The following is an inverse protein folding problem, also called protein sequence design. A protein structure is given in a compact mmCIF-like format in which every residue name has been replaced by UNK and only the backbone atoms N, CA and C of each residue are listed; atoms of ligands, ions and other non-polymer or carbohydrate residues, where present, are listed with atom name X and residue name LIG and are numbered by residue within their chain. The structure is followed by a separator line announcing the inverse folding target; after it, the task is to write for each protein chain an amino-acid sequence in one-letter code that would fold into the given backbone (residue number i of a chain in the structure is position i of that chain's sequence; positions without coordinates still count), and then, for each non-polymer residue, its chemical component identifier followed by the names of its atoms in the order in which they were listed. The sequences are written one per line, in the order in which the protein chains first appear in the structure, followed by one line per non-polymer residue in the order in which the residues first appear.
data_IF_038320769992
#
_entry.id   IF_038320769992
#
_cell.length_a   1.000
_cell.length_b   1.000
_cell.length_c   1.000
_cell.angle_alpha   90.00
_cell.angle_beta   90.00
_cell.angle_gamma   90.00
#
_symmetry.space_group_name_H-M   'P 1'
#
loop_
_entity.id
_entity.type
_entity.pdbx_description
1 polymer ?
#
# COMPACT_ATOMS: atom_id res chain seq x y z
N UNK A 1 -11.39 -20.47 -13.20
CA UNK A 1 -9.81 -20.82 -13.48
C UNK A 1 -9.14 -21.39 -12.78
N UNK A 2 -7.92 -22.25 -12.34
CA UNK A 2 -7.26 -23.63 -11.24
C UNK A 2 -6.30 -22.48 -11.04
N UNK A 3 -5.85 -22.17 -9.68
CA UNK A 3 -4.67 -22.11 -8.71
C UNK A 3 -3.33 -23.05 -9.75
N UNK A 4 -2.44 -22.55 -9.65
CA UNK A 4 -1.34 -23.52 -10.45
C UNK A 4 -0.34 -22.91 -9.06
N UNK A 5 0.90 -24.32 -8.65
CA UNK A 5 1.81 -24.21 -7.88
C UNK A 5 2.92 -23.50 -8.82
N UNK A 6 3.23 -22.78 -8.28
CA UNK A 6 4.77 -21.88 -9.02
C UNK A 6 5.98 -21.39 -7.99
N UNK A 7 7.40 -21.87 -8.02
CA UNK A 7 8.10 -21.76 -6.44
C UNK A 7 9.16 -21.01 -6.95
N UNK A 8 10.13 -20.98 -8.48
CA UNK A 8 10.33 -20.00 -8.25
C UNK A 8 10.59 -19.36 -9.89
N UNK A 9 11.16 -18.38 -10.10
CA UNK A 9 11.48 -17.99 -11.67
C UNK A 9 10.50 -17.12 -12.05
N UNK A 10 10.06 -17.17 -13.44
CA UNK A 10 9.35 -16.50 -14.39
C UNK A 10 8.01 -17.32 -14.35
N UNK A 11 6.63 -16.55 -14.32
CA UNK A 11 5.94 -17.69 -14.51
C UNK A 11 5.37 -17.59 -16.32
N UNK A 12 4.92 -19.20 -16.90
CA UNK A 12 4.62 -18.86 -17.93
C UNK A 12 3.80 -17.80 -19.08
N UNK A 13 3.02 -17.14 -18.24
CA UNK A 13 2.19 -16.28 -19.22
C UNK A 13 1.13 -16.45 -18.29
N UNK A 14 -0.02 -15.31 -18.54
CA UNK A 14 -1.11 -14.92 -17.47
C UNK A 14 -2.07 -15.91 -16.49
N UNK A 15 -2.35 -16.21 -15.36
CA UNK A 15 -2.80 -17.23 -14.85
C UNK A 15 -3.15 -16.43 -13.42
N UNK A 16 -3.99 -17.53 -12.68
CA UNK A 16 -3.84 -17.77 -11.10
C UNK A 16 -2.31 -18.63 -10.46
N UNK A 17 -1.99 -18.16 -9.32
CA UNK A 17 -0.74 -18.51 -9.08
C UNK A 17 -0.84 -18.70 -7.12
N UNK A 18 -0.12 -19.80 -7.12
CA UNK A 18 0.09 -20.06 -5.65
C UNK A 18 1.56 -20.01 -5.47
N UNK A 19 2.41 -18.89 -5.03
CA UNK A 19 3.81 -18.82 -4.47
C UNK A 19 4.62 -18.21 -3.55
N UNK A 20 5.86 -18.62 -3.73
CA UNK A 20 6.77 -17.42 -2.45
C UNK A 20 6.16 -15.95 -2.10
N UNK A 21 6.29 -15.30 -1.46
CA UNK A 21 6.37 -13.57 -1.13
C UNK A 21 7.30 -12.92 -2.16
N UNK A 22 8.84 -13.94 -1.73
CA UNK A 22 9.61 -13.25 -2.60
C UNK A 22 9.80 -13.29 -3.80
N UNK A 23 9.61 -14.35 -4.60
CA UNK A 23 8.97 -14.30 -6.15
C UNK A 23 7.97 -13.92 -6.54
N UNK A 24 7.19 -13.13 -6.17
CA UNK A 24 6.45 -12.09 -6.41
C UNK A 24 6.95 -10.52 -6.21
N UNK A 25 7.69 -10.95 -5.43
CA UNK A 25 8.25 -9.64 -5.27
C UNK A 25 9.49 -9.16 -5.93
N UNK A 26 10.31 -10.01 -6.42
CA UNK A 26 11.23 -10.11 -7.20
C UNK A 26 10.36 -10.13 -8.68
N UNK A 27 9.13 -9.93 -8.66
CA UNK A 27 8.37 -9.64 -9.90
C UNK A 27 8.59 -11.46 -10.51
N UNK A 28 7.78 -11.94 -11.05
CA UNK A 28 7.70 -13.30 -11.16
C UNK A 28 6.91 -13.26 -13.20
N UNK A 29 6.61 -11.79 -13.38
CA UNK A 29 5.89 -12.15 -14.73
C UNK A 29 7.17 -12.15 -15.74
N UNK A 30 6.40 -12.80 -17.07
CA UNK A 30 7.46 -12.55 -18.61
C UNK A 30 8.42 -11.84 -18.34
N UNK A 31 8.19 -10.57 -18.30
CA UNK A 31 8.33 -9.01 -18.28
C UNK A 31 8.30 -8.33 -17.39
N UNK A 32 9.38 -7.07 -16.89
CA UNK A 32 8.49 -6.21 -15.81
C UNK A 32 7.70 -6.04 -15.76
N UNK A 33 7.01 -5.94 -14.56
CA UNK A 33 5.23 -6.32 -14.48
C UNK A 33 5.10 -4.70 -13.75
N UNK A 34 4.12 -3.99 -13.97
CA UNK A 34 3.30 -2.93 -12.67
C UNK A 34 2.46 -3.72 -11.77
N UNK A 35 2.88 -3.45 -10.68
CA UNK A 35 2.29 -3.65 -9.37
C UNK A 35 1.77 -2.28 -8.86
N UNK A 36 1.06 -2.25 -7.81
CA UNK A 36 -0.06 -1.47 -7.05
C UNK A 36 1.26 -0.19 -6.51
N UNK A 37 2.17 -0.56 -5.70
CA UNK A 37 3.42 -0.06 -4.86
C UNK A 37 3.95 0.43 -6.07
N UNK A 38 4.32 0.32 -7.45
CA UNK A 38 4.66 0.93 -8.38
C UNK A 38 3.82 1.81 -9.36
N UNK A 39 2.48 1.08 -9.45
CA UNK A 39 1.81 2.43 -9.79
C UNK A 39 1.40 3.56 -9.21
N UNK A 40 1.27 3.48 -7.61
CA UNK A 40 1.44 4.33 -6.70
C UNK A 40 2.75 5.49 -6.90
N UNK A 41 3.59 5.01 -6.72
CA UNK A 41 4.67 5.70 -7.20
C UNK A 41 5.14 6.72 -8.31
N UNK A 42 4.47 6.26 -9.37
CA UNK A 42 4.32 6.47 -10.73
C UNK A 42 3.19 7.57 -10.66
N UNK A 43 2.30 8.01 -9.75
CA UNK A 43 1.34 9.04 -9.38
C UNK A 43 1.63 9.88 -8.25
N UNK A 44 2.13 9.04 -7.26
CA UNK A 44 2.63 10.16 -6.41
C UNK A 44 4.10 11.20 -6.25
N UNK A 45 5.08 10.09 -7.15
CA UNK A 45 6.35 10.79 -6.92
C UNK A 45 6.69 11.00 -8.56
N UNK A 46 7.34 10.34 -9.24
CA UNK A 46 7.93 10.20 -10.51
C UNK A 46 8.19 8.71 -11.26
N UNK A 47 8.03 8.76 -12.63
CA UNK A 47 8.77 7.81 -13.36
C UNK A 47 10.30 7.26 -12.81
N UNK A 48 10.91 8.29 -12.58
CA UNK A 48 12.36 7.77 -11.68
C UNK A 48 12.63 7.32 -11.01
N UNK A 49 11.18 7.36 -9.82
CA UNK A 49 11.18 6.77 -8.17
C UNK A 49 10.72 5.56 -8.87
N UNK A 50 9.77 5.23 -9.22
CA UNK A 50 8.82 4.03 -9.84
C UNK A 50 10.16 3.28 -11.03
N UNK A 51 10.88 3.41 -11.41
CA UNK A 51 12.39 3.09 -12.19
C UNK A 51 13.18 2.81 -10.91
N UNK A 52 13.83 3.22 -10.15
CA UNK A 52 14.45 2.44 -9.11
C UNK A 52 14.21 1.78 -7.94
N UNK A 53 12.76 2.07 -7.77
CA UNK A 53 11.74 0.84 -6.90
C UNK A 53 11.51 0.11 -7.54
N UNK A 54 11.39 -0.57 -8.86
CA UNK A 54 11.01 -1.51 -9.44
C UNK A 54 11.97 -2.61 -9.32
N UNK A 55 12.03 -3.84 -9.25
CA UNK A 55 13.07 -5.05 -8.65
C UNK A 55 13.51 -5.42 -9.99
N UNK A 56 13.09 -5.15 -11.15
CA UNK A 56 14.00 -5.53 -12.57
C UNK A 56 14.33 -4.52 -13.19
N UNK A 57 14.01 -3.23 -13.22
CA UNK A 57 14.57 -2.34 -14.03
C UNK A 57 15.74 -1.42 -12.86
N UNK A 58 15.58 -0.56 -12.44
CA UNK A 58 16.53 0.13 -12.21
C UNK A 58 17.51 -0.24 -11.31
N UNK A 59 16.95 -1.04 -9.90
CA UNK A 59 17.25 -1.94 -8.79
C UNK A 59 18.89 -0.97 -8.49
N UNK A 60 18.49 0.04 -7.32
CA UNK A 60 19.85 0.23 -6.87
C UNK A 60 19.38 -0.67 -5.74
N UNK A 61 20.49 -1.49 -5.34
CA UNK A 61 20.39 -2.11 -3.86
C UNK A 61 20.64 -1.48 -2.75
N UNK A 62 19.17 -0.54 -2.28
CA UNK A 62 19.60 0.55 -0.88
C UNK A 62 19.22 -0.37 0.07
N UNK A 63 20.23 -1.02 0.93
CA UNK A 63 20.06 -1.56 2.16
C UNK A 63 18.65 -1.82 2.70
N UNK A 64 17.78 -2.34 2.68
CA UNK A 64 16.86 -2.48 2.85
C UNK A 64 16.78 -1.98 4.37
N UNK A 65 15.67 -0.78 4.55
CA UNK A 65 15.79 -0.30 6.30
C UNK A 65 15.10 -1.26 7.12
N UNK A 66 15.78 -1.89 7.94
CA UNK A 66 15.17 -2.86 9.25
C UNK A 66 13.45 -2.32 9.42
N UNK A 67 12.52 -3.59 9.05
CA UNK A 67 11.42 -2.86 8.52
C UNK A 67 11.02 -2.23 10.79
N UNK A 68 9.70 -1.04 10.52
CA UNK A 68 10.01 -0.68 12.15
C UNK A 68 9.03 -1.77 13.13
N UNK A 69 9.02 -1.67 14.01
CA UNK A 69 8.46 -2.64 15.11
C UNK A 69 7.06 -2.51 15.00
N UNK A 70 6.22 -1.66 14.52
CA UNK A 70 4.67 -1.42 14.07
C UNK A 70 4.68 -2.09 12.75
N UNK A 71 5.77 -2.01 11.61
CA UNK A 71 5.62 -3.08 10.89
C UNK A 71 5.96 -4.86 10.88
N UNK A 72 6.97 -5.10 11.95
CA UNK A 72 6.75 -5.95 12.25
C UNK A 72 5.74 -6.97 12.88
N UNK A 73 4.93 -6.11 13.96
CA UNK A 73 3.68 -6.26 14.72
C UNK A 73 2.75 -6.69 13.22
N UNK A 74 2.46 -6.04 12.37
CA UNK A 74 1.65 -5.64 11.49
C UNK A 74 1.66 -7.21 10.36
N UNK A 75 2.61 -7.24 9.69
CA UNK A 75 3.47 -8.36 9.34
C UNK A 75 3.17 -9.94 9.83
N UNK A 76 3.49 -10.14 11.36
CA UNK A 76 3.14 -11.26 12.05
C UNK A 76 1.59 -11.62 11.89
N UNK A 77 0.99 -10.37 12.58
CA UNK A 77 -0.63 -10.46 12.81
C UNK A 77 -1.20 -10.83 11.38
N UNK A 78 -0.74 -10.29 10.03
CA UNK A 78 -1.18 -10.60 8.92
C UNK A 78 -1.06 -12.10 8.22
N UNK A 79 0.68 -12.31 8.92
CA UNK A 79 0.97 -13.86 8.87
C UNK A 79 -0.23 -14.84 9.88
N UNK A 80 -0.53 -14.60 10.97
CA UNK A 80 -1.53 -15.30 11.43
C UNK A 80 -2.81 -15.22 10.90
N UNK A 81 -3.19 -14.37 10.44
CA UNK A 81 -4.87 -13.75 10.06
C UNK A 81 -4.74 -15.18 8.90
N UNK A 82 -3.91 -14.64 8.13
CA UNK A 82 -4.20 -15.45 6.70
C UNK A 82 -3.42 -16.81 6.50
N UNK A 83 -2.53 -17.29 8.04
CA UNK A 83 -2.24 -18.64 7.82
C UNK A 83 -1.20 -18.72 6.62
N UNK A 84 -0.69 -17.65 6.15
CA UNK A 84 0.53 -17.51 4.91
C UNK A 84 1.31 -16.81 5.44
N UNK A 85 2.66 -16.83 4.65
CA UNK A 85 3.64 -15.81 4.60
C UNK A 85 5.21 -16.00 5.58
N UNK A 86 5.94 -15.61 5.58
CA UNK A 86 7.28 -15.82 6.37
C UNK A 86 7.04 -16.39 7.41
N UNK A 87 8.08 -17.26 8.07
CA UNK A 87 8.08 -18.15 9.45
C UNK A 87 8.58 -16.88 10.43
N UNK A 88 8.17 -17.22 11.86
CA UNK A 88 7.98 -15.84 13.34
C UNK A 88 8.85 -16.72 13.79
N UNK A 89 10.00 -15.71 14.15
CA UNK A 89 11.17 -16.29 15.01
C UNK A 89 10.84 -14.98 16.31
N UNK A 90 10.17 -16.20 17.19
CA UNK A 90 9.96 -15.07 18.71
C UNK A 90 11.34 -14.50 19.92
N UNK A 91 11.80 -13.10 19.84
CA UNK A 91 12.77 -12.69 20.54
C UNK A 91 11.93 -12.58 21.70
N UNK A 92 12.86 -13.45 22.62
CA UNK A 92 12.66 -12.99 24.00
C UNK A 92 13.32 -11.83 24.81
N UNK A 93 12.60 -10.79 24.68
CA UNK A 93 13.09 -9.12 25.05
C UNK A 93 11.93 -8.52 24.76
N UNK A 94 11.90 -7.14 25.70
CA UNK A 94 10.82 -6.44 25.85
C UNK A 94 11.38 -4.93 24.53
N UNK A 95 12.48 -5.15 23.92
CA UNK A 95 13.11 -4.08 22.88
C UNK A 95 14.53 -4.75 22.43
N UNK A 96 14.46 -4.09 21.74
CA UNK A 96 15.78 -4.34 20.60
C UNK A 96 17.33 -3.36 21.14
N UNK A 97 16.94 -2.98 22.54
CA UNK A 97 17.92 -2.19 23.17
C UNK A 97 19.49 -3.63 22.96
N UNK A 98 19.21 -4.77 23.59
CA UNK A 98 20.68 -5.66 24.35
C UNK A 98 21.09 -5.56 22.66
N UNK A 99 22.43 -6.39 22.80
CA UNK A 99 22.55 -6.81 22.09
C UNK A 99 22.61 -8.43 21.35
N UNK A 100 22.18 -8.99 22.08
CA UNK A 100 21.47 -10.31 21.76
C UNK A 100 20.14 -9.94 21.06
N UNK A 101 19.27 -9.29 21.25
CA UNK A 101 18.00 -9.32 20.74
C UNK A 101 18.31 -8.55 19.83
N UNK A 102 19.26 -7.57 19.12
CA UNK A 102 19.43 -7.00 18.18
C UNK A 102 19.92 -8.06 17.28
N UNK A 103 20.97 -9.16 17.42
CA UNK A 103 21.76 -10.19 16.82
C UNK A 103 20.99 -10.77 16.35
N UNK A 104 19.61 -11.74 17.47
CA UNK A 104 18.67 -12.52 17.12
C UNK A 104 17.65 -11.89 16.07
N UNK A 105 17.63 -10.40 16.17
CA UNK A 105 16.75 -9.94 15.30
C UNK A 105 17.24 -9.68 13.77
N UNK A 106 18.72 -9.25 13.40
CA UNK A 106 19.25 -9.72 12.37
C UNK A 106 19.58 -10.90 11.70
N UNK A 107 19.72 -11.83 12.43
CA UNK A 107 19.17 -13.47 12.06
C UNK A 107 18.16 -13.84 11.76
N UNK A 108 16.98 -13.53 12.21
CA UNK A 108 16.36 -14.05 11.66
C UNK A 108 16.01 -13.41 10.48
N UNK A 109 16.01 -12.32 10.09
CA UNK A 109 15.93 -11.46 8.86
C UNK A 109 16.49 -11.94 7.94
N UNK A 110 17.86 -12.47 8.44
CA UNK A 110 19.57 -13.05 7.23
C UNK A 110 18.39 -14.68 6.54
N UNK A 111 17.33 -15.14 7.68
CA UNK A 111 16.88 -16.39 7.27
C UNK A 111 16.21 -16.68 6.26
N UNK A 112 15.14 -15.00 6.18
CA UNK A 112 13.88 -14.74 5.62
C UNK A 112 12.76 -14.88 6.64
N UNK A 113 13.24 -14.54 7.75
CA UNK A 113 11.69 -14.63 8.83
C UNK A 113 11.53 -13.63 9.38
N UNK A 114 10.34 -13.36 9.49
CA UNK A 114 9.76 -12.05 10.57
C UNK A 114 10.10 -12.54 12.07
N UNK A 115 11.35 -11.33 12.88
CA UNK A 115 11.87 -11.35 13.53
C UNK A 115 10.28 -10.65 14.87
N UNK A 116 9.87 -11.36 15.56
CA UNK A 116 8.93 -10.42 16.74
C UNK A 116 9.50 -10.63 18.03
N UNK A 117 8.98 -9.12 18.58
CA UNK A 117 9.25 -9.55 19.94
C UNK A 117 8.38 -10.50 21.23
N UNK A 118 8.38 -10.74 22.02
CA UNK A 118 7.56 -11.38 22.82
C UNK A 118 6.44 -10.58 23.11
N UNK A 119 6.56 -9.63 23.74
CA UNK A 119 5.23 -8.71 24.14
C UNK A 119 4.06 -8.10 22.59
N UNK A 120 5.48 -8.29 21.53
CA UNK A 120 4.25 -7.70 20.25
C UNK A 120 3.50 -8.73 19.48
N UNK A 121 4.26 -10.43 19.56
CA UNK A 121 3.99 -11.75 19.45
C UNK A 121 2.82 -11.88 20.27
N UNK A 122 2.56 -11.65 21.47
CA UNK A 122 0.98 -11.91 22.36
C UNK A 122 -0.09 -11.02 22.03
N UNK A 123 0.36 -9.45 21.36
CA UNK A 123 -0.83 -8.45 20.69
C UNK A 123 -0.92 -9.45 19.24
N UNK A 124 0.07 -9.77 18.67
CA UNK A 124 -0.60 -10.49 17.27
C UNK A 124 -1.62 -11.24 17.53
N UNK A 125 -1.47 -12.44 18.28
CA UNK A 125 -2.04 -13.69 18.55
C UNK A 125 -3.68 -13.04 18.75
N UNK A 126 -3.37 -11.99 19.72
CA UNK A 126 -4.81 -11.72 20.54
C UNK A 126 -5.76 -10.74 19.16
N UNK A 127 -4.97 -10.05 18.33
CA UNK A 127 -5.24 -9.17 17.24
C UNK A 127 -6.07 -10.29 16.51
N UNK A 128 -5.25 -11.62 16.17
CA UNK A 128 -5.53 -12.33 15.35
C UNK A 128 -6.94 -13.12 15.59
N UNK A 129 -7.08 -13.17 16.67
CA UNK A 129 -8.54 -13.95 17.17
C UNK A 129 -9.44 -12.89 17.66
N UNK A 130 -9.08 -11.64 17.63
CA UNK A 130 -10.06 -10.70 17.56
C UNK A 130 -10.65 -10.73 16.05
N UNK A 131 -9.40 -10.48 15.21
CA UNK A 131 -10.39 -10.62 13.65
C UNK A 131 -11.16 -11.62 13.64
N UNK A 132 -10.85 -12.94 13.60
CA UNK A 132 -11.58 -14.14 13.26
C UNK A 132 -12.79 -14.22 13.48
N UNK A 133 -12.83 -13.86 15.18
CA UNK A 133 -14.16 -13.60 16.24
C UNK A 133 -14.97 -12.30 15.18
N UNK A 134 -14.50 -11.53 15.26
CA UNK A 134 -15.09 -10.37 14.84
C UNK A 134 -15.96 -10.48 13.35
N UNK A 135 -15.32 -10.97 12.58
CA UNK A 135 -15.21 -11.34 10.88
C UNK A 135 -16.84 -12.11 11.13
N UNK A 136 -16.66 -13.06 11.86
CA UNK A 136 -17.71 -14.20 11.52
C UNK A 136 -19.19 -13.75 12.52
N UNK A 137 -18.77 -12.10 12.68
CA UNK A 137 -20.03 -11.15 13.36
C UNK A 137 -20.72 -10.66 12.15
N UNK A 138 -20.10 -10.81 10.91
CA UNK A 138 -20.43 -9.29 9.84
C UNK A 138 -20.93 -10.21 8.84
N UNK A 139 -22.42 -10.24 8.72
CA UNK A 139 -22.78 -10.24 7.18
C UNK A 139 -21.97 -10.62 6.12
N UNK A 140 -21.64 -11.51 5.09
CA UNK A 140 -21.06 -11.17 4.08
C UNK A 140 -19.64 -11.65 4.55
N UNK A 141 -19.22 -11.65 5.27
CA UNK A 141 -17.61 -12.47 5.60
C UNK A 141 -17.26 -13.60 6.14
N UNK A 142 -18.50 -14.51 5.74
CA UNK A 142 -18.32 -15.81 6.32
C UNK A 142 -17.47 -16.77 5.14
N UNK A 143 -17.03 -16.40 3.84
CA UNK A 143 -16.19 -16.82 3.19
C UNK A 143 -14.85 -16.87 3.48
N UNK A 144 -14.09 -15.17 4.08
CA UNK A 144 -12.94 -15.60 4.34
C UNK A 144 -11.89 -16.37 4.78
N UNK A 145 -12.54 -16.64 5.49
CA UNK A 145 -11.45 -17.90 6.41
C UNK A 145 -11.32 -19.31 5.79
N UNK A 146 -12.00 -19.22 4.40
CA UNK A 146 -11.85 -20.39 3.81
C UNK A 146 -11.57 -19.65 2.47
N UNK A 147 -11.21 -19.06 2.02
CA UNK A 147 -10.55 -18.37 0.61
C UNK A 147 -9.45 -18.50 0.55
N UNK A 148 -8.69 -18.93 -0.68
CA UNK A 148 -7.56 -18.86 -0.67
C UNK A 148 -6.79 -17.83 -0.07
N UNK A 149 -5.61 -18.03 0.28
CA UNK A 149 -4.54 -17.05 1.21
C UNK A 149 -3.26 -16.44 -0.22
N UNK A 150 -2.73 -15.46 -0.61
CA UNK A 150 -1.69 -14.94 -0.98
C UNK A 150 -1.55 -15.61 -2.25
N UNK A 151 -3.26 -15.58 -3.13
CA UNK A 151 -2.94 -16.18 -4.26
C UNK A 151 -2.58 -14.85 -5.08
N UNK A 152 -1.07 -15.54 -6.41
CA UNK A 152 -1.02 -14.16 -7.18
C UNK A 152 -1.68 -14.33 -8.54
N UNK A 153 -2.20 -13.41 -9.06
CA UNK A 153 -2.34 -13.46 -10.24
C UNK A 153 -1.67 -12.40 -11.36
N UNK A 154 -1.32 -12.83 -12.62
CA UNK A 154 -0.51 -12.19 -13.47
C UNK A 154 -1.53 -12.06 -14.51
N UNK A 155 -1.32 -11.07 -15.35
CA UNK A 155 -2.15 -10.56 -16.33
C UNK A 155 -1.36 -10.08 -17.22
N UNK A 156 -1.54 -9.88 -18.51
CA UNK A 156 -1.36 -8.70 -19.90
C UNK A 156 -2.10 -7.95 -19.93
N UNK A 157 -2.17 -6.91 -19.35
CA UNK A 157 -3.77 -6.00 -20.59
C UNK A 157 -3.13 -5.86 -21.53
N UNK A 158 -4.47 -5.17 -22.14
CA UNK A 158 -4.70 -4.63 -23.84
C UNK A 158 -3.76 -3.79 -24.33
N UNK A 159 -2.73 -2.71 -23.57
CA UNK A 159 -1.82 -2.05 -23.72
C UNK A 159 -0.55 -2.68 -24.08
N UNK A 160 -0.39 -3.67 -23.39
CA UNK A 160 1.05 -4.77 -23.60
C UNK A 160 1.18 -4.54 -21.73
N UNK A 161 0.98 -3.79 -21.14
CA UNK A 161 1.11 -3.74 -19.77
C UNK A 161 0.89 -5.31 -19.32
N UNK A 162 2.53 -5.74 -18.94
CA UNK A 162 2.10 -7.02 -17.61
C UNK A 162 1.89 -6.14 -16.55
N UNK A 163 0.78 -7.06 -15.65
CA UNK A 163 0.36 -7.11 -14.30
C UNK A 163 0.12 -7.69 -13.27
N UNK A 164 0.67 -7.30 -12.20
CA UNK A 164 0.90 -8.68 -11.41
C UNK A 164 -0.28 -7.99 -9.59
N UNK A 165 -0.68 -8.84 -8.93
CA UNK A 165 -0.99 -8.64 -7.72
C UNK A 165 -0.87 -9.81 -6.97
N UNK A 166 -1.12 -9.76 -5.99
CA UNK A 166 -1.08 -10.58 -4.61
C UNK A 166 -2.26 -10.61 -4.01
N UNK A 167 -3.16 -11.38 -3.75
CA UNK A 167 -4.30 -10.58 -3.02
C UNK A 167 -4.41 -11.84 -1.69
N UNK A 168 -4.79 -11.04 -0.23
CA UNK A 168 -4.26 -11.62 0.73
C UNK A 168 -5.34 -12.63 0.99
N UNK A 169 -6.72 -13.06 0.40
CA UNK A 169 -7.63 -14.06 0.15
C UNK A 169 -8.51 -13.54 -1.14
N UNK A 170 -8.78 -14.64 -1.83
CA UNK A 170 -9.89 -14.11 -3.31
C UNK A 170 -10.49 -15.25 -3.21
N UNK A 171 -12.39 -14.95 -3.56
CA UNK A 171 -13.02 -15.71 -3.33
C UNK A 171 -13.42 -15.81 -5.15
N UNK A 172 -13.42 -16.69 -5.50
CA UNK A 172 -14.04 -17.15 -7.29
C UNK A 172 -15.18 -17.88 -7.11
N UNK A 173 -16.35 -17.34 -7.41
CA UNK A 173 -18.07 -17.74 -7.55
C UNK A 173 -17.66 -18.07 -9.25
N UNK A 174 -19.25 -18.97 -9.37
CA UNK A 174 -19.72 -18.51 -10.84
C UNK A 174 -20.05 -17.57 -11.37
N UNK A 175 -20.25 -16.87 -10.30
CA UNK A 175 -21.06 -15.57 -10.79
C UNK A 175 -20.47 -14.27 -10.35
N UNK A 176 -19.46 -14.41 -9.19
CA UNK A 176 -19.01 -13.12 -8.33
C UNK A 176 -17.46 -13.38 -8.03
N UNK A 177 -16.93 -12.15 -7.71
CA UNK A 177 -15.26 -12.72 -6.83
C UNK A 177 -15.43 -11.64 -5.50
N UNK A 178 -15.05 -12.10 -4.57
CA UNK A 178 -14.32 -10.75 -3.70
C UNK A 178 -13.11 -11.14 -3.32
N UNK A 179 -12.42 -10.34 -3.37
CA UNK A 179 -10.69 -9.72 -2.85
C UNK A 179 -10.78 -9.47 -1.69
N UNK A 180 -10.24 -9.81 -0.66
CA UNK A 180 -10.10 -9.43 0.53
C UNK A 180 -8.47 -9.10 0.62
N UNK A 181 -8.49 -8.02 1.21
CA UNK A 181 -7.23 -7.32 1.74
C UNK A 181 -6.97 -6.70 3.37
N UNK A 182 -5.98 -7.28 3.99
CA UNK A 182 -6.35 -7.28 5.78
C UNK A 182 -5.40 -5.89 5.72
N UNK A 183 -5.46 -5.02 6.54
CA UNK A 183 -4.86 -3.17 6.36
C UNK A 183 -4.60 -3.13 8.45
N UNK A 184 -3.75 -4.04 9.04
CA UNK A 184 -3.26 -3.60 10.05
C UNK A 184 -2.28 -2.57 10.56
N UNK A 185 -2.47 -1.66 11.84
CA UNK A 185 -1.67 -0.79 11.96
C UNK A 185 -2.20 0.42 12.73
N UNK A 186 -1.78 1.78 13.31
CA UNK A 186 -1.92 2.67 14.52
C UNK A 186 -2.89 2.94 13.80
N UNK A 187 -3.58 3.52 12.47
CA UNK A 187 -4.35 4.07 12.53
C UNK A 187 -5.77 3.28 12.48
N UNK A 188 -6.52 4.89 13.07
CA UNK A 188 -7.98 4.15 13.38
C UNK A 188 -8.61 3.10 11.99
N UNK A 189 -9.27 2.37 12.78
CA UNK A 189 -10.52 1.48 11.72
C UNK A 189 -11.82 2.52 11.92
N UNK A 190 -12.27 3.53 12.73
CA UNK A 190 -13.67 4.35 12.73
C UNK A 190 -14.11 4.43 11.32
N UNK A 191 -15.26 4.12 11.30
CA UNK A 191 -15.92 3.94 9.54
C UNK A 191 -15.72 5.57 8.94
N UNK A 192 -15.83 6.81 9.79
CA UNK A 192 -15.78 8.09 8.98
C UNK A 192 -14.25 8.63 8.81
N UNK A 193 -13.21 7.64 8.98
CA UNK A 193 -11.93 7.97 9.07
C UNK A 193 -11.56 7.33 7.93
N UNK A 194 -12.09 6.73 6.95
CA UNK A 194 -11.43 5.29 6.47
C UNK A 194 -11.33 6.10 5.10
N UNK A 195 -12.58 6.70 4.36
CA UNK A 195 -11.98 7.75 3.40
C UNK A 195 -11.17 8.28 3.11
N UNK A 196 -11.11 9.02 4.16
CA UNK A 196 -9.61 9.81 4.20
C UNK A 196 -8.25 9.09 4.24
N UNK A 197 -8.31 7.77 4.95
CA UNK A 197 -7.30 6.81 4.78
C UNK A 197 -7.48 6.37 3.08
N UNK A 198 -7.91 5.88 2.43
CA UNK A 198 -8.04 5.51 1.63
C UNK A 198 -7.40 6.26 0.43
N UNK A 199 -7.75 7.62 0.71
CA UNK A 199 -7.59 8.64 -0.40
C UNK A 199 -6.14 9.01 0.29
N UNK A 200 -5.93 9.44 0.97
CA UNK A 200 -4.36 9.54 1.50
C UNK A 200 -3.00 8.55 1.36
N UNK A 201 -3.60 7.29 0.99
CA UNK A 201 -2.52 6.28 1.34
C UNK A 201 -2.76 5.37 -0.64
N UNK A 202 -3.65 6.25 -1.51
CA UNK A 202 -3.77 5.75 -2.36
C UNK A 202 -4.42 4.38 -2.73
N UNK A 203 -4.83 3.66 -1.77
CA UNK A 203 -5.48 2.34 -1.61
C UNK A 203 -6.52 2.01 -2.77
N UNK A 204 -7.60 2.91 -3.41
CA UNK A 204 -8.20 2.93 -4.15
C UNK A 204 -7.53 2.13 -5.81
N UNK A 205 -5.91 2.21 -5.95
CA UNK A 205 -5.42 2.21 -6.77
C UNK A 205 -5.01 1.12 -6.90
N UNK A 206 -4.54 0.06 -5.53
CA UNK A 206 -4.55 -0.95 -5.23
C UNK A 206 -5.69 -1.96 -5.58
N UNK A 207 -7.12 -1.44 -5.10
CA UNK A 207 -8.28 -2.16 -5.23
C UNK A 207 -8.57 -1.65 -7.22
N UNK A 208 -8.52 -0.98 -7.75
CA UNK A 208 -8.65 -1.02 -8.96
C UNK A 208 -7.84 -1.43 -9.63
N UNK A 209 -6.14 -2.23 -9.19
CA UNK A 209 -5.50 -3.00 -10.20
C UNK A 209 -6.34 -4.14 -10.09
N UNK A 210 -6.55 -4.50 -8.90
CA UNK A 210 -6.46 -5.75 -8.34
C UNK A 210 -8.27 -6.03 -9.12
N UNK A 211 -9.20 -5.44 -9.11
CA UNK A 211 -10.21 -5.60 -9.63
C UNK A 211 -10.10 -6.01 -11.31
N UNK A 212 -9.21 -5.00 -11.94
CA UNK A 212 -8.93 -4.69 -13.31
C UNK A 212 -8.31 -6.30 -13.70
N UNK A 213 -6.95 -6.66 -12.79
CA UNK A 213 -5.80 -7.95 -13.27
C UNK A 213 -6.78 -8.98 -12.95
N UNK A 214 -8.05 -9.51 -12.18
CA UNK A 214 -9.23 -10.39 -11.63
C UNK A 214 -9.82 -10.73 -13.38
N UNK A 215 -10.52 -9.42 -13.47
CA UNK A 215 -11.27 -9.08 -14.26
C UNK A 215 -10.74 -9.44 -16.09
N UNK A 216 -9.61 -9.47 -16.33
CA UNK A 216 -8.60 -9.42 -17.18
C UNK A 216 -8.56 -11.41 -17.78
N UNK A 217 -8.61 -11.98 -16.41
CA UNK A 217 -8.16 -13.70 -16.50
C UNK A 217 -9.71 -14.60 -16.56
N UNK A 218 -10.88 -13.37 -15.44
CA UNK A 218 -12.07 -13.81 -15.39
C UNK A 218 -12.97 -12.90 -16.40
N UNK A 219 -13.34 -12.87 -17.43
CA UNK A 219 -13.90 -11.98 -18.19
C UNK A 219 -15.48 -12.08 -18.00
N UNK A 220 -15.83 -13.20 -17.77
CA UNK A 220 -17.28 -13.19 -17.19
C UNK A 220 -17.55 -12.85 -16.02
N UNK A 221 -16.81 -12.53 -15.19
CA UNK A 221 -16.54 -12.14 -13.69
C UNK A 221 -16.47 -10.42 -13.74
N UNK A 222 -16.39 -9.58 -15.35
CA UNK A 222 -16.06 -8.33 -14.84
C UNK A 222 -17.43 -7.62 -14.61
N UNK A 223 -17.17 -6.80 -13.72
CA UNK A 223 -18.41 -5.52 -13.02
C UNK A 223 -19.09 -6.54 -11.80
N UNK A 224 -18.30 -7.55 -11.66
CA UNK A 224 -19.02 -8.41 -10.45
C UNK A 224 -17.96 -8.89 -9.37
N UNK A 225 -16.77 -8.44 -9.79
CA UNK A 225 -15.72 -8.59 -9.10
C UNK A 225 -15.65 -6.86 -7.00
N UNK A 226 -15.94 -7.83 -6.01
CA UNK A 226 -15.43 -6.94 -5.26
C UNK A 226 -14.40 -6.33 -4.61
N UNK A 227 -13.79 -5.68 -3.97
CA UNK A 227 -12.70 -5.46 -3.12
C UNK A 227 -13.08 -4.93 -1.92
N UNK A 228 -13.04 -5.72 -0.68
CA UNK A 228 -13.03 -5.58 0.73
C UNK A 228 -11.43 -5.15 1.42
N UNK A 229 -11.48 -3.95 2.47
CA UNK A 229 -10.84 -3.91 3.10
C UNK A 229 -10.81 -4.44 4.25
N UNK A 230 -10.31 -5.42 5.32
CA UNK A 230 -10.33 -5.26 6.72
C UNK A 230 -9.44 -3.94 7.21
N UNK A 231 -9.83 -3.43 7.63
CA UNK A 231 -8.84 -2.15 8.68
C UNK A 231 -8.97 -2.67 10.06
N UNK A 232 -7.85 -3.01 10.48
CA UNK A 232 -7.67 -3.63 11.71
C UNK A 232 -7.04 -2.85 12.51
N UNK A 233 -7.09 -2.38 14.11
CA UNK A 233 -6.65 -1.49 14.58
C UNK A 233 -5.49 -2.03 15.29
N UNK A 234 -3.97 -1.69 15.96
CA UNK A 234 -2.94 -2.33 16.39
C UNK A 234 -3.43 -2.51 17.78
N UNK A 235 -3.69 -1.69 18.40
CA UNK A 235 -4.28 -1.46 20.08
C UNK A 235 -5.45 -1.74 20.24
N UNK A 236 -4.98 -2.59 21.33
CA UNK A 236 -6.41 -2.84 21.78
C UNK A 236 -7.69 -1.96 22.43
N UNK A 237 -8.70 -2.10 21.71
CA UNK A 237 -9.31 -3.47 21.43
C UNK A 237 -9.72 -4.32 20.30
N UNK A 238 -8.54 -3.68 19.55
CA UNK A 238 -8.08 -4.60 18.21
C UNK A 238 -9.98 -4.00 17.33
N UNK A 239 -10.20 -3.02 17.42
CA UNK A 239 -11.46 -2.41 16.75
C UNK A 239 -11.05 -2.35 15.38
N UNK A 240 -12.15 -4.01 14.64
CA UNK A 240 -12.08 -3.34 13.16
C UNK A 240 -12.99 -3.16 12.37
N UNK A 241 -12.70 -2.83 10.94
CA UNK A 241 -14.34 -2.18 10.55
C UNK A 241 -14.21 -2.97 8.78
N UNK A 242 -14.96 -3.76 7.75
CA UNK A 242 -14.74 -4.01 6.70
C UNK A 242 -15.55 -2.83 5.92
N UNK A 243 -14.77 -2.74 5.13
CA UNK A 243 -15.30 -1.71 4.17
C UNK A 243 -15.16 -1.74 2.50
N UNK A 244 -15.98 -1.14 1.94
CA UNK A 244 -15.58 -1.16 0.13
C UNK A 244 -15.40 0.07 -0.37
N UNK A 245 -15.06 0.25 -1.00
CA UNK A 245 -15.12 1.79 -2.03
C UNK A 245 -16.36 1.61 -2.66
N UNK A 246 -16.89 3.21 -2.80
CA UNK A 246 -17.76 3.06 -3.36
C UNK A 246 -18.35 3.60 -4.65
N UNK A 247 -18.79 3.80 -5.74
CA UNK A 247 -18.92 4.11 -6.82
C UNK A 247 -17.68 4.80 -7.34
N UNK A 248 -17.77 6.17 -7.02
CA UNK A 248 -17.04 7.24 -7.30
C UNK A 248 -15.30 7.10 -6.82
N UNK A 249 -15.11 6.01 -5.48
CA UNK A 249 -13.55 5.99 -5.00
C UNK A 249 -13.67 4.89 -6.37
N UNK A 250 -13.90 3.62 -6.41
CA UNK A 250 -13.71 3.04 -7.43
C UNK A 250 -13.75 3.56 -9.01
N UNK A 251 -14.11 4.11 -9.25
CA UNK A 251 -14.02 5.12 -10.71
C UNK A 251 -12.66 5.94 -10.62
N UNK A 252 -12.39 6.74 -9.51
CA UNK A 252 -11.24 7.49 -9.06
C UNK A 252 -9.67 6.64 -9.41
N UNK A 253 -10.27 5.52 -8.90
CA UNK A 253 -9.36 4.11 -8.52
C UNK A 253 -9.01 4.33 -10.11
N UNK A 254 -9.84 3.40 -10.70
CA UNK A 254 -9.72 2.98 -12.20
C UNK A 254 -9.15 4.36 -12.91
N UNK A 255 -9.65 5.31 -13.36
CA UNK A 255 -8.89 6.62 -13.96
C UNK A 255 -7.61 6.47 -13.55
N UNK A 256 -6.82 6.75 -12.04
CA UNK A 256 -5.29 6.54 -11.94
C UNK A 256 -4.97 5.39 -12.31
N UNK A 257 -5.57 4.31 -12.06
CA UNK A 257 -4.66 3.29 -12.49
C UNK A 257 -4.38 3.19 -14.40
N UNK A 258 -5.42 3.53 -14.68
CA UNK A 258 -5.14 4.30 -16.69
C UNK A 258 -4.09 4.52 -16.74
N UNK A 259 -4.08 6.18 -15.98
CA UNK A 259 -2.84 7.13 -16.11
C UNK A 259 -1.61 6.34 -15.67
N UNK A 260 -1.68 5.55 -14.43
CA UNK A 260 -0.63 4.39 -14.39
C UNK A 260 0.19 3.64 -15.66
N UNK A 261 -0.50 2.54 -15.92
CA UNK A 261 -0.38 2.30 -17.33
C UNK A 261 -0.17 3.17 -18.31
N UNK A 262 -0.71 4.30 -18.75
CA UNK A 262 -0.42 4.89 -20.13
C UNK A 262 1.42 5.52 -19.60
N UNK A 263 1.72 5.82 -18.30
CA UNK A 263 2.82 6.55 -17.91
C UNK A 263 3.38 5.48 -18.02
N UNK A 264 3.42 3.99 -17.45
CA UNK A 264 4.53 3.13 -17.51
C UNK A 264 4.60 2.69 -18.86
N UNK A 265 3.59 2.11 -19.76
CA UNK A 265 3.89 2.06 -20.88
C UNK A 265 4.78 3.00 -22.20
N UNK A 266 4.97 4.33 -21.63
CA UNK A 266 5.85 5.31 -22.24
C UNK A 266 6.81 5.45 -21.81
N UNK A 267 6.90 5.36 -20.66
CA UNK A 267 8.14 4.86 -20.11
C UNK A 267 9.24 3.67 -20.61
N UNK A 268 8.47 2.97 -21.02
CA UNK A 268 8.59 1.22 -21.12
C UNK A 268 9.42 1.20 -22.76
N UNK A 269 8.49 2.14 -23.63
CA UNK A 269 8.60 2.07 -24.85
C UNK A 269 10.10 3.28 -25.27
N UNK A 270 9.87 4.34 -24.26
CA UNK A 270 11.12 5.19 -24.98
C UNK A 270 12.23 4.68 -23.69
N UNK A 271 12.34 3.82 -23.12
CA UNK A 271 13.45 4.03 -21.93
C UNK A 271 13.53 5.19 -21.19
N UNK A 272 12.72 6.12 -21.18
CA UNK A 272 12.88 7.33 -20.10
C UNK A 272 12.05 7.53 -19.29
N UNK A 273 12.89 7.64 -18.08
CA UNK A 273 11.96 7.47 -16.40
C UNK A 273 11.92 9.07 -16.19
N UNK A 274 11.56 10.15 -16.46
CA UNK A 274 11.82 11.42 -15.68
C UNK A 274 11.82 11.28 -14.35
N UNK A 275 12.36 12.52 -13.74
CA UNK A 275 12.18 12.91 -12.63
C UNK A 275 11.15 14.11 -13.03
N UNK A 276 11.53 14.80 -11.61
CA UNK A 276 10.91 15.78 -11.37
C UNK A 276 11.60 17.02 -12.35
N UNK A 277 10.64 17.75 -13.04
CA UNK A 277 11.02 19.04 -14.23
C UNK A 277 12.07 19.87 -13.67
N UNK A 278 13.10 19.87 -14.88
CA UNK A 278 14.57 20.24 -14.52
C UNK A 278 14.42 22.05 -14.67
N UNK A 279 13.81 22.69 -13.68
CA UNK A 279 13.24 24.05 -13.92
C UNK A 279 12.97 24.38 -11.97
N UNK A 280 13.02 26.13 -11.82
CA UNK A 280 12.59 25.94 -11.00
C UNK A 280 10.94 26.22 -10.63
N UNK A 281 10.61 26.04 -9.65
CA UNK A 281 8.94 25.23 -9.90
C UNK A 281 8.08 26.34 -8.67
N UNK A 282 7.56 27.18 -9.40
CA UNK A 282 6.59 28.33 -8.43
C UNK A 282 5.70 27.47 -7.73
N UNK A 283 5.45 26.94 -6.36
CA UNK A 283 4.07 26.36 -5.50
C UNK A 283 3.64 26.98 -5.01
N UNK A 284 2.36 27.27 -4.95
CA UNK A 284 1.29 28.25 -4.12
C UNK A 284 1.61 27.58 -2.68
N UNK A 285 1.33 28.82 -1.70
CA UNK A 285 1.56 28.39 -0.21
C UNK A 285 -0.30 27.96 -0.10
N UNK A 286 -0.46 26.54 0.84
CA UNK A 286 -1.29 26.29 1.13
C UNK A 286 -1.99 26.95 1.94
N UNK A 287 -3.43 27.01 0.79
CA UNK A 287 -4.50 28.04 1.88
C UNK A 287 -5.30 27.99 3.35
N UNK A 288 -5.20 26.82 3.80
CA UNK A 288 -5.33 26.43 4.78
C UNK A 288 -4.39 27.06 6.33
N UNK A 289 -2.66 26.80 5.88
CA UNK A 289 -1.93 27.10 6.14
C UNK A 289 -1.56 28.98 6.34
N UNK A 290 -2.13 29.45 5.27
CA UNK A 290 -1.94 31.16 5.12
C UNK A 290 -3.33 31.41 6.25
N UNK A 291 -3.93 30.79 6.17
CA UNK A 291 -5.38 30.93 7.04
C UNK A 291 -5.21 30.84 8.48
N UNK A 292 -5.12 29.65 9.29
CA UNK A 292 -3.83 29.64 10.31
C UNK A 292 -3.18 30.33 11.02
N UNK A 293 -2.66 30.87 10.04
CA UNK A 293 -1.19 31.84 10.22
C UNK A 293 -2.25 33.16 10.57
N UNK A 294 -2.89 33.66 10.01
CA UNK A 294 -3.85 34.73 10.25
C UNK A 294 -4.57 34.83 10.99
N UNK A 295 -5.41 34.16 11.30
CA UNK A 295 -6.55 33.55 12.49
C UNK A 295 -5.20 33.91 13.82
N UNK A 296 -4.29 33.22 13.80
CA UNK A 296 -3.21 33.58 15.02
C UNK A 296 -2.49 35.15 14.90
N UNK A 297 -2.06 35.10 13.74
CA UNK A 297 -2.17 37.12 14.28
C UNK A 297 -3.32 37.77 14.64
N UNK A 298 -4.33 37.45 14.19
CA UNK A 298 -5.56 38.13 14.72
C UNK A 298 -5.48 38.12 16.47
N UNK A 299 -5.32 36.90 17.00
CA UNK A 299 -5.88 35.92 18.10
C UNK A 299 -4.72 35.85 19.24
N UNK A 300 -3.64 35.68 19.26
CA UNK A 300 -2.67 35.52 19.77
C UNK A 300 -2.40 37.04 20.44
N UNK A 301 -2.74 36.76 21.98
CA UNK A 301 -2.14 38.10 22.70
C UNK A 301 -1.01 38.73 22.52
N UNK A 302 -0.23 37.43 22.65
CA UNK A 302 1.34 37.93 22.57
C UNK A 302 2.06 38.88 20.83
N UNK A 303 0.98 38.67 20.40
CA UNK A 303 1.13 39.27 19.17
C UNK A 303 0.85 40.27 18.20
N UNK A 304 -0.34 40.69 19.62
CA UNK A 304 -1.10 42.05 20.04
C UNK A 304 -0.21 43.44 19.54
N UNK A 305 0.06 44.23 18.33
CA UNK A 305 0.68 45.69 18.25
C UNK A 305 1.24 44.92 17.16
N UNK A 306 1.75 43.37 16.59
CA UNK A 306 2.37 43.31 15.43
C UNK A 306 1.42 43.97 14.31
N UNK A 307 1.49 44.85 13.19
CA UNK A 307 1.28 44.72 12.20
C UNK A 307 2.02 44.47 10.76
N UNK A 308 1.50 43.65 10.13
CA UNK A 308 2.08 43.60 8.87
C UNK A 308 1.42 44.23 7.21
N UNK A 309 1.70 45.31 6.55
CA UNK A 309 1.47 46.01 5.37
C UNK A 309 2.41 45.74 4.74
N UNK A 310 1.75 45.09 3.75
CA UNK A 310 3.10 44.29 2.41
C UNK A 310 3.32 45.52 1.77
N UNK A 311 2.43 46.45 1.43
CA UNK A 311 3.24 47.67 0.69
C UNK A 311 4.79 48.28 1.14
N UNK A 312 4.44 48.64 2.99
CA UNK A 312 5.19 49.47 3.17
C UNK A 312 6.37 48.35 4.06
N UNK A 313 6.45 47.04 4.74
CA UNK A 313 7.06 46.34 5.53
C UNK A 313 8.34 45.85 4.73
N UNK A 314 9.17 46.28 5.66
CA UNK A 314 10.57 45.95 5.28
C UNK A 314 10.62 44.77 5.13
N UNK A 315 9.95 43.49 5.44
CA UNK A 315 9.90 42.30 5.35
C UNK A 315 8.94 42.01 4.02
N UNK A 316 8.66 42.63 3.21
CA UNK A 316 7.76 42.31 2.05
C UNK A 316 8.32 41.89 1.22
N UNK A 317 7.71 40.21 0.91
CA UNK A 317 8.62 39.63 -0.48
C UNK A 317 8.72 40.53 -1.51
N UNK A 318 9.57 40.09 -2.15
CA UNK A 318 10.44 40.87 -3.23
C UNK A 318 9.01 40.48 -4.05
N UNK A 319 8.84 41.80 -4.84
CA UNK A 319 7.85 41.37 -6.24
C UNK A 319 8.33 40.78 -7.40
N UNK A 320 8.38 39.70 -7.33
CA UNK A 320 9.43 38.86 -8.71
C UNK A 320 8.92 38.80 -9.98
N UNK A 321 8.28 39.73 -10.45
CA UNK A 321 8.04 39.71 -11.86
C UNK A 321 8.97 41.06 -11.91
N UNK A 322 9.16 41.70 -10.92
CA UNK A 322 10.34 43.45 -10.92
C UNK A 322 11.98 42.64 -10.71
N UNK A 323 12.15 41.19 -10.34
CA UNK A 323 13.06 40.79 -10.12
C UNK A 323 13.91 39.27 -10.91
N UNK A 324 13.38 39.73 -12.00
CA UNK A 324 13.98 39.17 -13.42
C UNK A 324 14.72 39.81 -14.30
#
# INVERSE_FOLDING_TARGET
MKIKPHLAGYVGGPGLYQMPADVYHADCAPEPSLSSSIARTLLESSPQHAWIAHPRLGCQIEAERDPSRPKEIGTVAHKLILGQGADVVLIDADDYRSAAAKAQRTQAYADGHCPILRPDGEKADALADQVAEKLALIPGCEGFNKAPAEVVAVAQDRSGAWLRIMMDRVEIHPTHAIIWDVKTGDQSAAPQLLGRRVESMQMEVQAALYVHVLAILLPHLAGRIRFRWIFVENEFPHALSVAEADGAGMEIGARKMAAAIHVWNRCRATGEWPGYPAQIVRFDYPEWAARRWSEREELDPQLSGVSYDIAQSPFRPLDMESAA
#
